data_IF_055518383757
#
_entry.id   IF_055518383757
#
_cell.length_a   1.000
_cell.length_b   1.000
_cell.length_c   1.000
_cell.angle_alpha   90.00
_cell.angle_beta   90.00
_cell.angle_gamma   90.00
#
_symmetry.space_group_name_H-M   'P 1'
#
loop_
_entity.id
_entity.type
_entity.pdbx_description
1 polymer ?
#
# COMPACT_ATOMS: atom_id res chain seq x y z
N UNK A 1 3.29 10.81 -22.15
CA UNK A 1 2.04 10.12 -21.42
C UNK A 1 2.56 11.40 -20.27
N UNK A 2 1.17 12.17 -20.06
CA UNK A 2 1.34 12.54 -18.82
C UNK A 2 1.75 12.02 -17.35
N UNK A 3 3.07 12.11 -17.19
CA UNK A 3 3.30 11.12 -15.98
C UNK A 3 3.24 11.90 -14.65
N UNK A 4 1.86 11.71 -14.43
CA UNK A 4 1.61 12.49 -13.37
C UNK A 4 1.25 11.43 -11.70
N UNK A 5 2.27 11.49 -10.84
CA UNK A 5 2.17 10.87 -9.81
C UNK A 5 0.44 10.59 -9.38
N UNK A 6 -0.47 9.66 -9.09
CA UNK A 6 -1.65 9.19 -8.80
C UNK A 6 -1.29 8.96 -7.32
N UNK A 7 -2.80 9.79 -6.64
CA UNK A 7 -2.38 9.77 -5.03
C UNK A 7 -3.95 8.95 -4.54
N UNK A 8 -3.15 7.74 -3.64
CA UNK A 8 -4.72 7.45 -3.18
C UNK A 8 -4.24 7.42 -1.69
N UNK A 9 -5.75 7.80 -0.93
CA UNK A 9 -5.79 7.95 0.32
C UNK A 9 -6.13 6.39 1.20
N UNK A 10 -5.61 5.64 1.94
CA UNK A 10 -6.30 4.29 2.19
C UNK A 10 -6.20 3.89 3.78
N UNK A 11 -7.79 3.98 4.04
CA UNK A 11 -8.07 3.95 5.52
C UNK A 11 -8.43 1.82 6.02
N UNK A 12 -7.53 1.50 6.24
CA UNK A 12 -7.46 0.19 6.90
C UNK A 12 -8.80 -0.18 8.29
N UNK A 13 -9.23 -1.15 8.41
CA UNK A 13 -9.74 -2.19 9.25
C UNK A 13 -9.03 -2.27 10.57
N UNK A 14 -8.11 -2.40 10.21
CA UNK A 14 -6.89 -3.37 11.13
C UNK A 14 -5.55 -2.18 11.07
N UNK A 15 -5.02 -1.92 12.36
CA UNK A 15 -3.63 -1.32 12.04
C UNK A 15 -2.71 -2.11 11.24
N UNK A 16 -1.87 -1.19 10.23
CA UNK A 16 -0.85 -0.66 9.34
C UNK A 16 -0.14 -2.35 10.28
N UNK A 17 0.09 -2.26 11.36
CA UNK A 17 1.20 -3.13 11.93
C UNK A 17 1.05 -4.73 12.33
N UNK A 18 -0.26 -4.77 12.35
CA UNK A 18 -1.06 -6.16 11.88
C UNK A 18 -1.00 -6.78 10.58
N UNK A 19 -1.37 -5.44 9.40
CA UNK A 19 -1.21 -5.82 8.28
C UNK A 19 0.65 -6.48 7.69
N UNK A 20 1.59 -5.61 8.48
CA UNK A 20 3.00 -6.09 8.23
C UNK A 20 2.72 -7.79 8.41
N UNK A 21 2.31 -8.45 9.31
CA UNK A 21 2.25 -10.07 9.49
C UNK A 21 1.65 -11.08 8.09
N UNK A 22 1.15 -10.00 6.98
CA UNK A 22 1.26 -10.71 5.83
C UNK A 22 2.35 -11.23 5.11
N UNK A 23 3.30 -10.70 5.98
CA UNK A 23 4.84 -10.83 5.23
C UNK A 23 5.66 -11.41 6.38
N UNK A 24 5.37 -11.97 7.15
CA UNK A 24 6.22 -12.28 7.96
C UNK A 24 6.87 -13.96 7.50
N UNK A 25 6.58 -14.75 6.08
CA UNK A 25 7.18 -16.12 5.41
C UNK A 25 7.89 -15.46 4.55
N UNK A 26 9.10 -15.14 5.06
CA UNK A 26 10.47 -14.38 4.41
C UNK A 26 11.02 -15.28 3.32
N UNK A 27 10.23 -15.98 2.90
CA UNK A 27 10.79 -17.01 1.58
C UNK A 27 10.03 -16.50 0.56
N UNK A 28 8.72 -15.99 1.26
CA UNK A 28 7.58 -15.92 -0.30
C UNK A 28 7.87 -14.44 -0.75
N UNK A 29 8.31 -14.02 0.24
CA UNK A 29 8.15 -12.11 0.28
C UNK A 29 9.58 -11.26 0.58
N UNK A 30 10.21 -10.17 -0.56
CA UNK A 30 11.42 -9.65 0.33
C UNK A 30 11.17 -8.55 1.08
N UNK A 31 10.43 -8.64 1.51
CA UNK A 31 10.01 -7.71 2.65
C UNK A 31 8.85 -7.88 3.89
N UNK A 32 9.50 -7.53 5.22
CA UNK A 32 8.18 -7.43 6.06
C UNK A 32 7.24 -6.66 6.67
N UNK A 33 7.30 -6.04 5.26
CA UNK A 33 6.21 -4.91 6.17
C UNK A 33 5.66 -4.64 4.98
N UNK A 34 4.22 -3.98 4.66
CA UNK A 34 3.30 -3.23 4.11
C UNK A 34 3.94 -2.56 3.28
N UNK A 35 4.72 -1.54 3.57
CA UNK A 35 5.65 -0.14 3.24
C UNK A 35 6.31 -1.08 2.22
N UNK A 36 7.38 -1.97 2.73
CA UNK A 36 8.25 -2.70 2.65
C UNK A 36 7.82 -3.17 0.89
N UNK A 37 7.08 -4.02 0.86
CA UNK A 37 5.92 -4.09 -0.47
C UNK A 37 5.84 -3.26 -1.26
N UNK A 38 4.93 -2.19 -1.09
CA UNK A 38 4.76 -1.24 -1.95
C UNK A 38 5.80 -0.02 -2.25
N UNK A 39 6.67 0.27 -0.93
CA UNK A 39 7.77 1.08 -1.50
C UNK A 39 8.82 0.36 -2.82
N UNK A 40 8.79 -1.00 -2.74
CA UNK A 40 9.24 -2.10 -4.21
C UNK A 40 9.50 -1.41 -5.35
N UNK A 41 7.83 -1.07 -5.21
CA UNK A 41 7.37 -0.76 -6.89
C UNK A 41 7.99 0.53 -7.07
N UNK A 42 8.88 0.86 -8.25
CA UNK A 42 9.27 2.01 -9.00
C UNK A 42 8.02 3.33 -8.65
N UNK A 43 8.71 4.28 -8.44
CA UNK A 43 7.70 5.33 -8.61
C UNK A 43 6.70 5.56 -7.90
N UNK A 44 6.56 4.53 -6.43
CA UNK A 44 5.72 3.87 -5.63
C UNK A 44 5.96 4.15 -4.02
N UNK A 45 5.66 4.84 -3.57
CA UNK A 45 6.03 5.33 -1.94
C UNK A 45 4.77 5.23 -0.74
N UNK A 46 4.90 4.73 0.11
CA UNK A 46 3.62 4.46 1.31
C UNK A 46 3.89 5.25 2.15
N UNK A 47 3.18 6.14 2.50
CA UNK A 47 3.60 7.22 3.46
C UNK A 47 2.56 7.02 5.00
N UNK A 48 2.38 6.24 5.97
CA UNK A 48 1.39 6.49 6.92
C UNK A 48 1.61 7.68 7.49
N UNK A 49 -0.40 7.99 7.98
CA UNK A 49 -0.03 9.19 8.40
C UNK A 49 -0.81 9.13 9.94
N UNK A 50 -1.35 7.65 10.42
CA UNK A 50 -1.33 7.06 11.32
C UNK A 50 -1.68 5.78 11.01
N UNK A 51 -1.84 5.15 12.36
CA UNK A 51 -2.16 3.71 12.88
C UNK A 51 -2.74 2.88 11.60
N UNK A 52 -3.90 3.54 11.25
CA UNK A 52 -4.80 3.21 10.56
C UNK A 52 -5.03 3.75 8.74
N UNK A 53 -3.98 4.44 8.43
CA UNK A 53 -4.42 5.50 7.48
C UNK A 53 -2.91 5.79 7.17
N UNK A 54 -3.38 5.51 5.49
CA UNK A 54 -1.63 5.89 4.70
C UNK A 54 -2.38 6.20 3.26
N UNK A 55 -1.43 7.46 3.01
CA UNK A 55 -0.67 7.91 1.56
C UNK A 55 0.22 7.44 0.76
N UNK A 56 -0.71 6.91 -0.37
CA UNK A 56 -0.14 6.04 -1.47
C UNK A 56 0.08 7.24 -2.57
N UNK A 57 1.43 7.30 -3.04
CA UNK A 57 1.29 7.96 -4.17
C UNK A 57 2.38 6.99 -5.63
N UNK A 58 1.96 6.85 -6.57
CA UNK A 58 2.64 5.90 -8.03
C UNK A 58 2.34 6.61 -9.19
N UNK A 59 3.51 6.77 -9.87
CA UNK A 59 3.73 7.21 -11.49
C UNK A 59 2.90 5.70 -11.85
N UNK A 60 3.53 4.67 -11.95
CA UNK A 60 2.65 3.64 -12.92
C UNK A 60 1.87 2.35 -12.49
N UNK A 61 2.27 1.87 -11.03
CA UNK A 61 1.52 1.19 -10.46
C UNK A 61 0.29 1.04 -9.59
N UNK A 62 -0.47 2.29 -9.81
CA UNK A 62 -1.71 2.47 -9.16
C UNK A 62 -2.83 1.24 -9.03
N UNK A 63 -3.01 0.73 -10.23
CA UNK A 63 -4.02 0.15 -9.80
C UNK A 63 -3.74 -1.15 -9.47
N UNK A 64 -2.72 -1.76 -10.26
CA UNK A 64 -1.85 -2.68 -9.21
C UNK A 64 -2.01 -3.12 -7.99
N UNK A 65 -1.54 -1.58 -7.15
CA UNK A 65 -1.27 -1.84 -5.97
C UNK A 65 -2.88 -1.53 -4.97
N UNK A 66 -3.91 -0.90 -5.65
CA UNK A 66 -5.39 -0.74 -5.63
C UNK A 66 -5.95 -2.24 -5.71
N UNK A 67 -5.81 -2.79 -6.39
CA UNK A 67 -6.13 -4.48 -6.73
C UNK A 67 -5.47 -5.14 -5.58
N UNK A 68 -4.16 -5.40 -5.38
CA UNK A 68 -3.55 -6.00 -4.78
C UNK A 68 -3.95 -5.75 -3.32
N UNK A 69 -4.20 -4.61 -2.72
CA UNK A 69 -4.62 -3.99 -1.48
C UNK A 69 -6.07 -4.11 -0.89
N UNK A 70 -6.91 -4.09 -2.10
CA UNK A 70 -8.31 -4.85 -1.97
C UNK A 70 -8.25 -6.38 -1.67
N UNK A 71 -7.53 -7.36 -1.95
CA UNK A 71 -7.73 -8.56 -2.38
C UNK A 71 -6.72 -8.92 -0.82
N UNK A 72 -6.20 -8.28 -0.58
CA UNK A 72 -5.11 -8.62 0.62
C UNK A 72 -5.28 -8.11 1.90
N UNK A 73 -6.38 -7.22 2.02
CA UNK A 73 -6.11 -6.69 2.87
C UNK A 73 -7.74 -5.96 3.46
N UNK A 74 -7.98 -5.60 4.83
CA UNK A 74 -9.25 -5.36 5.17
C UNK A 74 -9.25 -3.66 5.11
N UNK A 75 -9.97 -3.42 4.37
CA UNK A 75 -10.23 -1.65 3.44
C UNK A 75 -11.60 -1.52 3.88
N UNK A 76 -11.37 -0.34 5.11
CA UNK A 76 -12.28 0.75 5.92
C UNK A 76 -12.99 1.47 4.80
N UNK A 77 -12.01 2.61 4.00
CA UNK A 77 -11.64 3.22 2.86
C UNK A 77 -10.70 3.55 1.89
N UNK A 78 -10.87 3.77 0.94
CA UNK A 78 -10.28 4.17 -0.06
C UNK A 78 -10.80 5.55 -0.48
N UNK A 79 -9.91 6.86 -1.16
CA UNK A 79 -9.75 7.96 -1.83
C UNK A 79 -8.88 7.99 -2.90
N UNK A 80 -9.39 8.46 -3.96
CA UNK A 80 -8.28 8.95 -5.11
C UNK A 80 -8.58 10.71 -5.39
N UNK A 81 -7.43 10.74 -5.41
CA UNK A 81 -7.03 12.35 -5.88
C UNK A 81 -6.55 13.11 -6.61
#
# INVERSE_FOLDING_TARGET
MNTTYQTLIVKFSEPITALDGIFDDTGAWETDTLKGWIDDYESTRFTATDSHTAVITSEYNMECVKEWLQRQTPISEMREF
#
